data_IF_549906499833
#
_entry.id   IF_549906499833
#
_cell.length_a   1.000
_cell.length_b   1.000
_cell.length_c   1.000
_cell.angle_alpha   90.00
_cell.angle_beta   90.00
_cell.angle_gamma   90.00
#
_symmetry.space_group_name_H-M   'P 1'
#
loop_
_entity.id
_entity.type
_entity.pdbx_description
1 polymer ?
#
# COMPACT_ATOMS: atom_id res chain seq x y z
N UNK A 1 -24.08 7.41 -14.61
CA UNK A 1 -24.37 7.76 -13.16
C UNK A 1 -24.16 8.34 -12.97
N UNK A 2 -24.37 9.73 -11.49
CA UNK A 2 -23.50 10.48 -10.75
C UNK A 2 -22.83 9.48 -9.65
N UNK A 3 -21.98 9.93 -9.54
CA UNK A 3 -20.95 8.81 -8.05
C UNK A 3 -21.01 10.32 -6.76
N UNK A 4 -21.65 9.18 -5.51
CA UNK A 4 -21.42 9.65 -4.49
C UNK A 4 -19.64 9.74 -4.14
N UNK A 5 -19.74 10.39 -2.53
CA UNK A 5 -18.07 10.55 -2.42
C UNK A 5 -18.34 10.38 -0.87
N UNK A 6 -17.84 9.40 -0.62
CA UNK A 6 -17.78 8.55 0.69
C UNK A 6 -16.54 9.32 1.80
N UNK A 7 -16.11 9.99 2.87
CA UNK A 7 -14.84 10.97 3.68
C UNK A 7 -14.69 10.30 4.52
N UNK A 8 -13.83 9.50 5.31
CA UNK A 8 -13.37 8.65 6.40
C UNK A 8 -12.73 9.27 6.92
N UNK A 9 -12.13 10.14 8.10
CA UNK A 9 -11.05 10.62 8.86
C UNK A 9 -10.96 9.63 10.45
N UNK A 10 -9.69 9.09 10.15
CA UNK A 10 -9.22 8.30 11.48
C UNK A 10 -7.89 8.59 12.09
N UNK A 11 -7.56 8.35 13.19
CA UNK A 11 -6.12 8.67 13.98
C UNK A 11 -5.75 6.89 13.52
N UNK A 12 -4.27 6.92 12.88
CA UNK A 12 -3.50 6.03 12.41
C UNK A 12 -3.88 4.93 11.33
N UNK A 13 -2.11 4.49 10.71
CA UNK A 13 -2.95 4.15 9.67
C UNK A 13 -3.59 2.64 9.72
N UNK A 14 -3.31 1.74 10.49
CA UNK A 14 -3.70 0.86 11.28
C UNK A 14 -5.30 0.87 11.24
N UNK A 15 -5.59 1.94 12.21
CA UNK A 15 -6.98 1.87 12.62
C UNK A 15 -7.73 2.28 10.73
N UNK A 16 -7.47 3.06 9.39
CA UNK A 16 -7.59 3.74 8.07
C UNK A 16 -7.54 1.94 8.00
N UNK A 17 -6.61 1.42 7.75
CA UNK A 17 -6.82 -0.11 6.86
C UNK A 17 -7.90 -0.75 7.10
N UNK A 18 -7.84 -1.05 8.72
CA UNK A 18 -9.15 -1.57 9.39
C UNK A 18 -10.49 -1.33 8.95
N UNK A 19 -10.24 0.18 9.18
CA UNK A 19 -12.06 0.78 8.81
C UNK A 19 -12.01 0.90 7.37
N UNK A 20 -10.92 0.66 6.37
CA UNK A 20 -11.62 0.82 4.75
C UNK A 20 -11.66 -0.52 4.73
N UNK A 21 -11.47 -2.04 5.04
CA UNK A 21 -11.81 -3.35 5.07
C UNK A 21 -13.00 -3.53 5.59
N UNK A 22 -13.80 -2.90 7.18
CA UNK A 22 -14.91 -2.93 7.17
C UNK A 22 -15.97 -2.12 6.18
N UNK A 23 -15.59 -0.94 5.99
CA UNK A 23 -16.52 -0.16 5.10
C UNK A 23 -16.43 -1.05 3.30
N UNK A 24 -15.97 -1.77 2.99
CA UNK A 24 -15.53 -2.17 1.65
C UNK A 24 -16.50 -3.76 1.50
N UNK A 25 -16.40 -4.19 3.30
CA UNK A 25 -17.35 -5.53 3.20
C UNK A 25 -18.62 -4.76 3.69
N UNK A 26 -19.13 -3.49 3.56
CA UNK A 26 -20.71 -3.49 4.45
C UNK A 26 -21.48 -3.24 2.75
N UNK A 27 -20.48 -2.82 2.39
CA UNK A 27 -21.65 -2.20 0.78
C UNK A 27 -20.69 -2.12 -0.31
N UNK A 28 -21.56 -1.83 -1.35
CA UNK A 28 -20.37 -2.02 -2.73
C UNK A 28 -19.98 -0.27 -3.45
N UNK A 29 -18.86 -0.61 -2.85
CA UNK A 29 -18.37 0.90 -2.59
C UNK A 29 -16.73 0.45 -3.14
N UNK A 30 -16.01 1.57 -4.09
CA UNK A 30 -15.05 1.45 -4.49
C UNK A 30 -14.46 2.12 -3.69
N UNK A 31 -12.69 2.15 -2.80
CA UNK A 31 -12.21 2.28 -2.38
C UNK A 31 -11.21 3.10 -3.17
N UNK A 32 -11.41 4.61 -2.76
CA UNK A 32 -10.02 5.32 -4.00
C UNK A 32 -8.72 5.58 -3.43
N UNK A 33 -8.87 6.03 -2.39
CA UNK A 33 -7.49 5.82 -1.98
C UNK A 33 -7.18 6.21 -0.33
N UNK A 34 -6.13 6.47 0.33
CA UNK A 34 -5.98 6.66 1.96
C UNK A 34 -4.89 7.64 1.51
N UNK A 35 -5.25 8.97 2.07
CA UNK A 35 -4.41 9.85 2.49
C UNK A 35 -3.68 10.35 3.66
N UNK A 36 -2.32 10.89 4.21
CA UNK A 36 -2.11 11.37 5.01
C UNK A 36 -2.54 12.76 5.69
N UNK A 37 -2.87 12.90 6.13
CA UNK A 37 -2.98 14.41 6.73
C UNK A 37 -1.76 15.58 7.30
N UNK A 38 -2.17 16.38 6.95
CA UNK A 38 -0.66 16.91 8.41
C UNK A 38 -1.28 17.22 9.45
N UNK A 39 -0.30 16.13 10.18
CA UNK A 39 0.09 16.47 11.56
C UNK A 39 -0.74 15.48 12.52
N UNK A 40 -0.64 15.07 13.28
CA UNK A 40 -1.87 14.44 14.63
C UNK A 40 -1.92 12.68 13.87
N UNK A 41 -0.87 12.89 13.09
CA UNK A 41 -1.06 11.17 12.33
C UNK A 41 -2.55 10.61 12.02
N UNK A 42 -3.16 11.70 11.69
CA UNK A 42 -4.34 10.95 10.93
C UNK A 42 -4.68 10.47 9.23
N UNK A 43 -5.63 9.99 9.16
CA UNK A 43 -5.67 9.23 7.20
C UNK A 43 -6.91 9.62 7.30
N UNK A 44 -7.05 9.99 6.08
CA UNK A 44 -8.30 10.30 5.17
C UNK A 44 -8.04 8.88 4.15
N UNK A 45 -9.57 8.19 4.40
CA UNK A 45 -10.05 7.43 3.53
C UNK A 45 -11.17 8.05 2.23
N UNK A 46 -10.64 7.89 1.35
CA UNK A 46 -11.91 8.13 0.02
C UNK A 46 -12.91 7.13 -0.41
N UNK A 47 -14.04 7.11 -0.71
CA UNK A 47 -14.48 5.98 -1.52
C UNK A 47 -15.95 6.59 -2.27
N UNK A 48 -16.29 5.96 -3.05
CA UNK A 48 -17.20 5.90 -4.53
C UNK A 48 -17.94 4.79 -4.69
N UNK A 49 -19.57 5.34 -4.97
CA UNK A 49 -20.34 4.46 -5.13
C UNK A 49 -21.95 5.48 -5.28
N UNK A 50 -22.74 4.61 -5.24
CA UNK A 50 -24.04 4.83 -4.97
C UNK A 50 -24.47 5.72 -3.80
N UNK A 51 -25.55 6.50 -3.61
CA UNK A 51 -25.36 7.50 -2.26
C UNK A 51 -25.74 6.57 -1.33
N UNK A 52 -26.76 5.67 -1.21
CA UNK A 52 -27.05 4.66 -0.64
C UNK A 52 -25.92 3.62 0.75
N UNK A 53 -24.90 3.26 -0.52
CA UNK A 53 -24.31 2.39 -0.27
C UNK A 53 -22.53 3.43 0.93
N UNK A 54 -22.43 4.31 -0.61
CA UNK A 54 -21.80 5.34 0.32
C UNK A 54 -21.98 5.60 1.54
N UNK A 55 -23.16 5.92 2.07
CA UNK A 55 -23.71 6.36 3.66
C UNK A 55 -23.64 4.69 4.37
N UNK A 56 -23.90 3.46 3.89
CA UNK A 56 -23.97 2.67 4.78
C UNK A 56 -22.62 2.48 5.41
N UNK A 57 -21.40 2.49 3.79
CA UNK A 57 -19.70 2.66 4.29
C UNK A 57 -19.78 3.16 5.30
N UNK A 58 -19.63 4.40 5.00
CA UNK A 58 -19.13 5.19 6.20
C UNK A 58 -20.15 5.36 7.39
N UNK A 59 -20.93 4.68 7.39
CA UNK A 59 -21.65 4.68 9.11
C UNK A 59 -20.93 3.20 9.84
N UNK A 60 -20.35 2.36 8.48
CA UNK A 60 -19.62 0.97 9.50
C UNK A 60 -18.46 1.28 9.90
N UNK A 61 -17.63 2.38 8.99
CA UNK A 61 -16.68 2.36 8.96
C UNK A 61 -15.84 3.39 10.70
N UNK A 62 -17.05 4.31 10.78
CA UNK A 62 -17.22 5.49 11.33
C UNK A 62 -17.70 4.48 13.13
N UNK A 63 -18.46 4.08 12.87
CA UNK A 63 -18.98 2.90 13.84
C UNK A 63 -17.97 1.96 14.79
N UNK A 64 -16.63 1.29 13.83
CA UNK A 64 -15.56 0.89 13.99
C UNK A 64 -14.54 1.59 14.40
N UNK A 65 -14.31 2.87 14.09
CA UNK A 65 -13.37 3.88 14.48
C UNK A 65 -13.75 4.36 15.46
N UNK A 66 -15.23 4.63 16.02
CA UNK A 66 -15.38 5.16 17.35
C UNK A 66 -15.00 4.44 18.61
N UNK A 67 -15.50 2.49 18.28
CA UNK A 67 -15.37 2.16 18.63
C UNK A 67 -13.59 1.76 19.15
N UNK A 68 -12.53 2.16 19.06
CA UNK A 68 -11.54 1.99 18.82
C UNK A 68 -10.96 3.60 18.90
N UNK A 69 -11.86 4.47 19.85
CA UNK A 69 -11.36 6.09 20.40
C UNK A 69 -10.62 6.81 18.82
N UNK A 70 -10.52 6.80 17.71
CA UNK A 70 -10.45 7.01 16.47
C UNK A 70 -10.62 7.43 15.62
N UNK A 71 -12.51 7.78 15.79
CA UNK A 71 -12.83 8.27 14.74
C UNK A 71 -12.43 10.28 14.89
N UNK A 72 -11.96 10.93 13.52
CA UNK A 72 -11.81 12.50 13.59
C UNK A 72 -12.89 12.89 13.12
N UNK A 73 -13.26 12.32 11.52
CA UNK A 73 -14.53 13.05 11.07
C UNK A 73 -15.02 12.06 9.99
N UNK A 74 -16.28 12.21 9.53
CA UNK A 74 -16.76 11.80 8.50
C UNK A 74 -18.03 12.64 7.68
N UNK A 75 -17.80 12.00 6.70
CA UNK A 75 -18.26 13.02 4.96
C UNK A 75 -19.03 11.99 4.32
N UNK A 76 -20.38 12.61 3.84
CA UNK A 76 -21.05 11.98 2.38
C UNK A 76 -21.51 13.33 1.39
N UNK A 77 -20.79 12.70 0.27
CA UNK A 77 -21.27 14.21 -0.57
C UNK A 77 -22.27 12.96 -1.76
N UNK A 78 -23.49 13.14 -2.24
CA UNK A 78 -24.22 12.65 -2.94
C UNK A 78 -24.13 12.74 -4.16
N UNK A 79 -23.90 14.56 -4.33
CA UNK A 79 -23.28 15.10 -5.77
C UNK A 79 -22.35 15.65 -5.47
N UNK A 80 -20.98 15.08 -5.50
CA UNK A 80 -19.82 16.16 -5.60
C UNK A 80 -19.79 16.54 -6.85
N UNK A 81 -19.00 18.15 -6.93
CA UNK A 81 -19.04 18.86 -8.06
C UNK A 81 -17.97 17.90 -8.97
N UNK A 82 -18.03 18.19 -10.13
CA UNK A 82 -17.49 17.60 -11.71
C UNK A 82 -15.80 17.82 -11.03
N UNK A 83 -15.70 19.24 -11.08
CA UNK A 83 -14.10 19.54 -11.13
C UNK A 83 -13.23 18.60 -9.71
N UNK A 84 -14.11 18.59 -8.87
CA UNK A 84 -14.27 17.91 -7.08
C UNK A 84 -13.39 16.22 -7.77
N UNK A 85 -14.57 15.74 -8.40
CA UNK A 85 -13.79 14.43 -8.77
C UNK A 85 -12.79 14.46 -9.70
N UNK A 86 -12.52 14.80 -10.41
CA UNK A 86 -11.44 14.85 -11.26
C UNK A 86 -9.94 14.92 -10.59
N UNK A 87 -10.02 15.81 -9.22
CA UNK A 87 -8.77 16.05 -8.31
C UNK A 87 -8.75 14.77 -7.88
N UNK A 88 -9.99 14.30 -7.89
CA UNK A 88 -10.20 12.71 -6.58
C UNK A 88 -10.03 11.46 -7.24
N UNK A 89 -10.28 11.28 -8.28
CA UNK A 89 -10.50 9.69 -8.57
C UNK A 89 -8.93 9.40 -8.84
N UNK A 90 -8.37 8.65 -8.98
CA UNK A 90 -7.28 7.75 -9.31
C UNK A 90 -7.07 7.56 -10.29
N UNK A 91 -5.90 7.40 -10.90
CA UNK A 91 -5.73 7.09 -12.60
C UNK A 91 -6.07 5.93 -12.68
N UNK A 92 -7.47 5.63 -13.72
CA UNK A 92 -7.47 4.27 -14.17
C UNK A 92 -6.99 3.22 -14.20
N UNK A 93 -7.09 2.49 -13.17
CA UNK A 93 -6.10 0.74 -13.24
C UNK A 93 -5.66 0.66 -14.98
N UNK A 94 -5.03 1.40 -15.17
CA UNK A 94 -4.12 0.16 -16.32
C UNK A 94 -4.42 -1.61 -16.20
N UNK A 95 -5.40 -1.70 -16.63
CA UNK A 95 -5.42 -3.52 -16.34
C UNK A 95 -3.70 -3.76 -17.45
N UNK A 96 -3.19 -3.81 -16.81
CA UNK A 96 -1.98 -4.72 -17.44
C UNK A 96 -2.55 -5.91 -18.09
N UNK A 97 -2.66 -5.79 -19.17
CA UNK A 97 -3.72 -7.26 -19.60
C UNK A 97 -2.52 -8.42 -19.89
N UNK A 98 -3.28 -9.34 -18.67
CA UNK A 98 -2.47 -10.58 -18.50
C UNK A 98 -1.68 -11.34 -19.41
N UNK A 99 -0.38 -11.81 -20.04
CA UNK A 99 -0.59 -11.96 -20.95
C UNK A 99 -1.65 -13.56 -21.53
N UNK A 100 -2.11 -13.69 -22.50
CA UNK A 100 -2.96 -14.80 -22.93
C UNK A 100 -2.49 -15.95 -22.97
N UNK A 101 -1.92 -16.76 -21.20
CA UNK A 101 -1.51 -17.74 -21.77
C UNK A 101 -2.18 -18.97 -22.80
N UNK A 102 -1.89 -18.54 -24.18
CA UNK A 102 -2.80 -19.61 -25.54
C UNK A 102 -1.55 -21.17 -24.82
N UNK A 103 -2.76 -21.74 -23.71
CA UNK A 103 -2.00 -23.10 -23.62
C UNK A 103 -2.46 -23.87 -25.00
N UNK A 104 -1.39 -23.77 -25.57
CA UNK A 104 -0.90 -24.96 -26.68
C UNK A 104 -0.55 -26.75 -26.45
N UNK A 105 -1.47 -27.42 -26.37
CA UNK A 105 -0.68 -28.51 -25.47
C UNK A 105 -0.07 -29.11 -26.98
N UNK A 106 1.60 -29.48 -26.52
CA UNK A 106 2.38 -29.85 -27.57
C UNK A 106 2.14 -31.68 -27.31
N UNK A 107 1.88 -32.38 -27.64
CA UNK A 107 2.09 -33.33 -27.07
C UNK A 107 3.39 -34.19 -26.90
N UNK A 108 3.73 -35.18 -26.26
CA UNK A 108 5.05 -35.15 -25.73
C UNK A 108 5.78 -35.88 -27.07
N UNK A 109 6.84 -35.24 -26.73
CA UNK A 109 7.95 -35.63 -27.99
C UNK A 109 8.78 -36.73 -27.07
N UNK A 110 8.80 -38.05 -27.56
CA UNK A 110 9.63 -39.45 -27.33
C UNK A 110 11.50 -38.94 -26.75
N UNK A 111 11.70 -38.98 -25.55
CA UNK A 111 13.21 -39.21 -25.22
C UNK A 111 13.83 -39.77 -25.69
N UNK A 112 14.48 -40.16 -26.47
CA UNK A 112 15.71 -41.29 -27.30
C UNK A 112 16.39 -41.17 -25.81
N UNK A 113 17.03 -42.10 -25.52
CA UNK A 113 17.95 -42.03 -24.38
C UNK A 113 19.81 -41.94 -25.09
N UNK A 114 20.42 -41.34 -24.91
CA UNK A 114 21.80 -41.31 -25.31
C UNK A 114 22.85 -40.82 -23.64
N UNK A 115 23.81 -42.27 -23.50
CA UNK A 115 24.38 -42.17 -22.32
C UNK A 115 25.45 -41.71 -21.54
N UNK A 116 26.22 -41.60 -20.68
CA UNK A 116 26.47 -41.32 -19.74
C UNK A 116 27.64 -41.20 -19.32
N UNK A 117 28.31 -39.99 -19.16
CA UNK A 117 29.87 -39.65 -19.00
C UNK A 117 29.84 -38.72 -17.90
N UNK A 118 30.62 -39.58 -16.64
CA UNK A 118 31.34 -38.20 -16.23
C UNK A 118 32.60 -38.40 -16.31
N UNK A 119 33.73 -37.40 -15.74
CA UNK A 119 33.98 -36.89 -14.65
C UNK A 119 34.83 -35.42 -14.29
N UNK A 120 34.64 -35.01 -13.42
CA UNK A 120 35.46 -34.02 -12.85
C UNK A 120 35.94 -32.48 -12.98
N UNK A 121 35.49 -31.97 -11.88
CA UNK A 121 36.53 -30.56 -12.08
C UNK A 121 35.50 -29.35 -11.87
N UNK A 122 35.58 -28.67 -10.80
CA UNK A 122 35.95 -27.54 -10.32
C UNK A 122 35.03 -26.83 -10.02
N UNK A 123 35.50 -25.90 -8.46
CA UNK A 123 35.04 -25.20 -7.13
C UNK A 123 35.68 -23.51 -8.06
N UNK A 124 34.71 -22.88 -7.92
CA UNK A 124 34.64 -21.56 -8.12
C UNK A 124 33.99 -21.12 -6.84
N UNK A 125 34.71 -19.67 -6.09
CA UNK A 125 34.04 -19.48 -5.19
C UNK A 125 33.21 -18.09 -5.50
N UNK A 126 32.21 -18.15 -4.58
CA UNK A 126 31.20 -17.47 -5.15
C UNK A 126 31.75 -15.61 -4.46
N UNK A 127 31.56 -14.50 -5.13
CA UNK A 127 31.81 -13.43 -4.56
C UNK A 127 31.34 -12.94 -3.34
N UNK A 128 31.99 -12.89 -2.04
CA UNK A 128 31.31 -12.36 -1.04
C UNK A 128 31.04 -10.64 -1.17
N UNK A 129 29.69 -10.14 -1.24
CA UNK A 129 29.09 -8.63 -1.40
C UNK A 129 29.00 -8.21 0.58
N UNK A 130 30.09 -7.76 -0.06
CA UNK A 130 30.34 -6.57 1.19
C UNK A 130 29.27 -5.59 1.60
N UNK A 131 28.41 -6.09 2.68
CA UNK A 131 27.13 -4.81 3.02
C UNK A 131 27.45 -4.54 4.10
N UNK A 132 28.33 -2.96 3.64
CA UNK A 132 28.30 -1.66 4.92
C UNK A 132 26.84 -1.10 5.22
N UNK A 133 26.10 -1.75 5.35
CA UNK A 133 24.88 -1.22 5.53
C UNK A 133 24.36 0.08 6.63
N UNK A 134 24.57 0.87 6.07
CA UNK A 134 23.91 2.52 6.89
C UNK A 134 22.58 2.23 7.24
N UNK A 135 22.89 1.80 8.42
CA UNK A 135 21.44 1.46 9.39
C UNK A 135 20.50 2.42 9.25
N UNK A 136 21.10 4.25 9.12
CA UNK A 136 19.63 5.13 9.30
C UNK A 136 19.61 5.56 7.99
N UNK A 137 18.75 5.90 7.27
CA UNK A 137 18.29 5.94 6.09
C UNK A 137 18.07 7.61 5.79
N UNK A 138 18.40 8.45 7.24
CA UNK A 138 17.74 9.75 7.50
C UNK A 138 19.47 10.58 7.66
N UNK A 139 20.35 10.10 8.04
CA UNK A 139 21.97 10.52 7.82
C UNK A 139 22.81 9.92 7.28
N UNK A 140 22.78 8.71 7.08
CA UNK A 140 23.33 7.44 6.04
C UNK A 140 24.86 7.46 6.63
N UNK A 141 25.17 7.56 7.96
CA UNK A 141 26.35 7.73 8.81
C UNK A 141 25.96 6.00 8.77
N UNK A 142 27.53 5.29 8.63
CA UNK A 142 27.92 3.85 8.76
C UNK A 142 27.84 3.75 10.77
N UNK A 143 28.02 5.15 11.33
CA UNK A 143 28.24 4.45 12.84
C UNK A 143 26.95 5.36 13.73
N UNK A 144 25.93 5.33 12.56
CA UNK A 144 24.92 5.37 13.85
C UNK A 144 23.82 4.23 13.92
N UNK A 145 24.17 4.61 15.45
CA UNK A 145 23.19 3.37 15.91
C UNK A 145 21.78 3.18 15.81
N UNK A 146 20.80 4.25 15.11
CA UNK A 146 19.45 4.46 14.41
C UNK A 146 19.46 3.31 13.45
N UNK A 147 18.00 3.08 13.43
CA UNK A 147 17.36 1.79 12.70
C UNK A 147 16.13 2.44 12.17
N UNK A 148 15.77 1.40 11.28
CA UNK A 148 14.60 2.44 10.36
C UNK A 148 13.11 2.07 10.86
N UNK A 149 12.67 3.06 11.59
CA UNK A 149 11.41 3.11 12.20
C UNK A 149 11.86 3.35 13.43
N UNK A 150 12.44 3.55 13.83
CA UNK A 150 13.03 3.89 15.13
C UNK A 150 12.73 5.53 15.20
N UNK A 151 12.47 6.63 16.53
CA UNK A 151 12.24 7.79 16.73
C UNK A 151 13.29 8.39 16.30
N UNK A 152 13.53 9.66 15.84
CA UNK A 152 14.26 10.42 15.18
C UNK A 152 15.24 11.34 16.10
N UNK A 153 14.72 11.51 17.12
CA UNK A 153 15.61 11.45 18.20
C UNK A 153 17.03 10.89 18.75
N UNK A 154 16.78 9.53 17.94
CA UNK A 154 17.81 8.35 18.38
C UNK A 154 18.80 8.45 17.25
N UNK A 155 18.63 9.18 16.49
CA UNK A 155 19.94 9.57 15.18
C UNK A 155 20.61 10.75 15.82
N UNK A 156 22.11 9.98 15.39
CA UNK A 156 23.56 10.98 16.27
C UNK A 156 23.24 12.51 15.58
N UNK A 157 22.39 12.23 14.17
CA UNK A 157 22.53 14.03 13.78
C UNK A 157 20.99 14.99 13.96
N UNK A 158 20.39 13.99 14.63
CA UNK A 158 18.74 14.59 15.03
C UNK A 158 18.88 16.05 15.26
N UNK A 159 20.09 16.90 14.85
CA UNK A 159 19.80 18.19 15.06
C UNK A 159 20.40 19.50 14.26
N UNK A 160 21.00 18.35 13.32
CA UNK A 160 21.24 19.08 12.13
C UNK A 160 20.62 18.60 10.69
N UNK A 161 19.61 19.20 10.39
CA UNK A 161 18.59 19.24 9.72
C UNK A 161 19.43 18.36 8.60
N UNK A 162 18.75 16.76 8.01
CA UNK A 162 19.94 15.59 7.60
C UNK A 162 20.05 16.03 6.24
N UNK A 163 21.39 16.32 6.49
CA UNK A 163 22.79 15.54 5.71
C UNK A 163 23.88 15.64 6.34
N UNK A 164 25.05 14.70 6.79
CA UNK A 164 26.10 15.17 7.04
C UNK A 164 26.85 14.86 5.84
#
# INVERSE_FOLDING_TARGET
MKTSLGLLEVSGLALAIGAADAMAKAASVTLVGMEKTNGSGWMLIRLTGDVASVQAAIATGAAFAKQRNGLVAQATLARPAEGLMAHWQPPLPVVAQAPQAQAELQEPVNVETAPHATPEGILAEAPVFSLTRATCNLCQDAECSRHKGEPRDRCLHSGKGGKA
#
